data_IF_333053430608
#
_entry.id   IF_333053430608
#
_cell.length_a   1.000
_cell.length_b   1.000
_cell.length_c   1.000
_cell.angle_alpha   90.00
_cell.angle_beta   90.00
_cell.angle_gamma   90.00
#
_symmetry.space_group_name_H-M   'P 1'
#
loop_
_entity.id
_entity.type
_entity.pdbx_description
1 polymer ?
#
# COMPACT_ATOMS: atom_id res chain seq x y z
N UNK A 1 -26.62 -12.32 9.24
CA UNK A 1 -25.86 -13.39 8.37
C UNK A 1 -25.67 -14.42 8.93
N UNK A 2 -24.35 -14.45 9.95
CA UNK A 2 -23.50 -15.22 10.61
C UNK A 2 -24.41 -15.96 11.48
N UNK A 3 -25.27 -15.82 12.32
CA UNK A 3 -25.93 -16.74 13.41
C UNK A 3 -26.95 -17.73 12.73
N UNK A 4 -27.39 -16.52 11.32
CA UNK A 4 -28.36 -17.54 10.67
C UNK A 4 -27.67 -18.48 9.86
N UNK A 5 -26.96 -18.92 9.23
CA UNK A 5 -25.74 -19.62 8.92
C UNK A 5 -25.81 -20.81 9.42
N UNK A 6 -25.26 -20.57 10.86
CA UNK A 6 -24.90 -21.44 12.04
C UNK A 6 -26.21 -22.24 12.34
N UNK A 7 -27.14 -21.39 12.53
CA UNK A 7 -28.32 -22.13 13.25
C UNK A 7 -29.42 -23.23 12.13
N UNK A 8 -28.59 -23.03 10.59
CA UNK A 8 -29.62 -23.74 9.34
C UNK A 8 -28.37 -24.76 9.46
N UNK A 9 -27.05 -24.90 9.78
CA UNK A 9 -26.43 -25.50 9.86
C UNK A 9 -26.33 -26.96 11.07
N UNK A 10 -27.18 -26.47 11.99
CA UNK A 10 -27.29 -27.11 13.96
C UNK A 10 -28.75 -27.60 13.18
N UNK A 11 -30.15 -27.39 12.49
CA UNK A 11 -30.65 -27.57 12.26
C UNK A 11 -31.22 -28.39 11.07
N UNK A 12 -30.27 -28.53 10.36
CA UNK A 12 -29.76 -29.86 9.65
C UNK A 12 -28.95 -31.00 9.93
N UNK A 13 -28.23 -30.53 10.90
CA UNK A 13 -27.27 -31.51 11.72
C UNK A 13 -28.59 -32.29 12.60
N UNK A 14 -29.62 -31.79 13.56
CA UNK A 14 -30.64 -32.14 14.35
C UNK A 14 -31.13 -32.80 13.62
N UNK A 15 -31.90 -32.74 11.90
CA UNK A 15 -32.97 -33.37 11.53
C UNK A 15 -31.60 -34.41 10.57
N UNK A 16 -30.87 -34.85 10.65
CA UNK A 16 -29.74 -36.04 10.33
C UNK A 16 -30.02 -36.05 8.84
N UNK A 17 -30.03 -34.85 8.31
CA UNK A 17 -29.61 -34.60 6.24
C UNK A 17 -28.59 -34.56 6.36
N UNK A 18 -27.50 -34.30 7.46
CA UNK A 18 -26.19 -33.83 6.88
C UNK A 18 -25.24 -35.07 8.19
N UNK A 19 -23.73 -35.39 7.79
CA UNK A 19 -23.35 -36.32 8.68
C UNK A 19 -22.21 -35.18 9.58
N UNK A 20 -21.98 -36.00 10.84
CA UNK A 20 -21.11 -34.29 11.75
C UNK A 20 -19.76 -34.32 11.10
N UNK A 21 -19.27 -35.36 10.28
CA UNK A 21 -17.76 -34.71 9.42
C UNK A 21 -18.48 -33.01 8.79
N UNK A 22 -19.48 -34.19 7.88
CA UNK A 22 -19.71 -32.39 6.65
C UNK A 22 -20.35 -31.38 7.87
N UNK A 23 -21.03 -31.14 8.60
CA UNK A 23 -21.08 -30.40 9.55
C UNK A 23 -19.79 -29.46 10.34
N UNK A 24 -18.57 -30.52 10.79
CA UNK A 24 -17.56 -29.47 11.46
C UNK A 24 -17.03 -29.12 9.94
N UNK A 25 -17.25 -29.48 8.93
CA UNK A 25 -16.34 -29.11 7.65
C UNK A 25 -16.89 -27.72 6.71
N UNK A 26 -18.33 -27.51 6.85
CA UNK A 26 -18.92 -26.63 6.45
C UNK A 26 -19.16 -25.24 7.81
N UNK A 27 -18.93 -25.63 8.93
CA UNK A 27 -18.71 -24.90 10.17
C UNK A 27 -17.20 -24.14 10.26
N UNK A 28 -16.06 -25.07 9.81
CA UNK A 28 -14.97 -24.54 9.77
C UNK A 28 -14.87 -23.41 8.52
N UNK A 29 -15.36 -23.48 7.10
CA UNK A 29 -15.03 -23.09 5.96
C UNK A 29 -16.25 -21.76 6.64
N UNK A 30 -17.75 -21.78 7.10
CA UNK A 30 -18.02 -20.44 6.93
C UNK A 30 -17.81 -19.28 8.46
N UNK A 31 -16.54 -20.76 9.63
CA UNK A 31 -15.97 -19.50 10.28
C UNK A 31 -14.66 -18.89 10.17
N UNK A 32 -13.96 -19.60 8.99
CA UNK A 32 -12.48 -19.45 8.06
C UNK A 32 -12.65 -18.27 6.93
N UNK A 33 -14.16 -18.60 6.19
CA UNK A 33 -14.69 -17.51 5.43
C UNK A 33 -14.66 -15.81 6.05
N UNK A 34 -15.16 -15.87 7.69
CA UNK A 34 -15.33 -15.01 8.55
C UNK A 34 -14.55 -14.48 8.76
N UNK A 35 -13.10 -15.23 9.05
CA UNK A 35 -12.08 -14.38 9.79
C UNK A 35 -11.50 -13.93 8.47
N UNK A 36 -11.52 -14.26 7.24
CA UNK A 36 -11.27 -13.90 6.18
C UNK A 36 -11.93 -12.53 5.46
N UNK A 37 -13.07 -12.55 5.69
CA UNK A 37 -14.07 -11.30 5.56
C UNK A 37 -14.29 -10.22 6.14
N UNK A 38 -13.21 -10.59 7.65
CA UNK A 38 -13.47 -9.18 8.53
C UNK A 38 -11.95 -8.07 7.62
N UNK A 39 -11.65 -8.77 7.07
CA UNK A 39 -10.63 -8.18 6.26
C UNK A 39 -10.97 -7.54 4.87
N UNK A 40 -11.86 -7.82 4.51
CA UNK A 40 -12.24 -7.26 3.37
C UNK A 40 -13.42 -6.49 2.52
N UNK A 41 -12.92 -5.13 3.18
CA UNK A 41 -13.51 -4.35 2.86
C UNK A 41 -13.59 -3.85 1.40
N UNK A 42 -14.46 -4.17 0.53
CA UNK A 42 -14.56 -4.36 -1.13
C UNK A 42 -14.13 -3.11 -1.61
N UNK A 43 -13.04 -3.58 -2.13
CA UNK A 43 -12.60 -2.41 -3.48
C UNK A 43 -11.38 -3.27 -3.81
N UNK A 44 -11.21 -3.56 -5.20
CA UNK A 44 -10.24 -4.46 -5.79
C UNK A 44 -10.32 -3.49 -7.11
N UNK A 45 -9.28 -2.95 -7.46
CA UNK A 45 -8.10 -3.18 -7.82
C UNK A 45 -6.55 -2.78 -6.95
N UNK A 46 -5.78 -3.55 -6.73
CA UNK A 46 -4.58 -3.43 -5.98
C UNK A 46 -3.77 -4.52 -6.49
N UNK A 47 -3.97 -5.36 -7.40
CA UNK A 47 -3.35 -6.30 -8.40
C UNK A 47 -3.80 -7.43 -7.41
N UNK A 48 -4.65 -7.34 -6.38
CA UNK A 48 -4.96 -8.81 -5.60
C UNK A 48 -4.12 -8.30 -4.49
N UNK A 49 -3.35 -7.22 -3.84
CA UNK A 49 -2.70 -7.34 -2.46
C UNK A 49 -3.52 -6.48 -1.94
N UNK A 50 -2.92 -6.81 -0.78
CA UNK A 50 -3.33 -5.70 0.71
C UNK A 50 -2.91 -4.66 0.37
N UNK A 51 -3.65 -3.39 1.26
CA UNK A 51 -3.72 -2.00 0.98
C UNK A 51 -2.44 -1.91 1.41
N UNK A 52 -2.13 -2.28 2.71
CA UNK A 52 -0.83 -1.71 3.37
C UNK A 52 0.67 -2.28 2.75
N UNK A 53 -0.01 -3.67 2.21
CA UNK A 53 1.26 -4.16 1.10
C UNK A 53 1.63 -3.12 0.01
N UNK A 54 0.09 -3.04 -0.78
CA UNK A 54 0.55 -1.89 -2.11
C UNK A 54 1.07 -0.79 -2.13
N UNK A 55 0.48 0.12 -0.83
CA UNK A 55 1.17 1.28 -0.35
C UNK A 55 2.34 1.31 -0.26
N UNK A 56 2.89 0.01 0.97
CA UNK A 56 4.45 0.11 1.01
C UNK A 56 5.33 -0.17 -0.22
N UNK A 57 4.90 -1.28 -1.38
CA UNK A 57 5.21 -1.42 -2.69
C UNK A 57 5.53 -0.14 -3.40
N UNK A 58 4.31 1.20 -3.20
CA UNK A 58 4.52 2.28 -3.81
C UNK A 58 5.54 2.81 -3.76
N UNK A 59 5.57 3.10 -2.22
CA UNK A 59 7.27 3.61 -1.72
C UNK A 59 8.25 3.26 -2.22
N UNK A 60 8.41 1.62 -1.71
CA UNK A 60 9.73 1.25 -2.31
C UNK A 60 10.01 1.08 -4.19
N UNK A 61 8.79 1.01 -4.60
CA UNK A 61 9.17 1.30 -6.54
C UNK A 61 9.91 2.85 -6.52
N UNK A 62 10.01 3.49 -5.51
CA UNK A 62 10.84 4.68 -5.74
C UNK A 62 12.31 4.49 -5.98
N UNK A 63 12.65 3.87 -5.50
CA UNK A 63 13.95 2.90 -5.25
C UNK A 63 14.48 2.10 -6.50
N UNK A 64 13.78 1.64 -7.49
CA UNK A 64 13.63 1.21 -8.50
C UNK A 64 14.69 2.42 -9.92
N UNK A 65 14.65 3.42 -9.22
CA UNK A 65 15.64 4.87 -9.74
C UNK A 65 17.19 4.09 -9.59
N UNK A 66 16.92 3.77 -8.85
CA UNK A 66 18.76 3.25 -8.33
C UNK A 66 19.17 2.03 -9.64
N UNK A 67 18.43 1.34 -9.91
CA UNK A 67 18.87 0.41 -11.35
C UNK A 67 18.66 1.20 -12.72
N UNK A 68 17.54 2.03 -12.88
CA UNK A 68 17.06 2.37 -13.89
C UNK A 68 16.70 3.97 -13.25
N UNK A 69 17.27 5.04 -14.28
CA UNK A 69 17.21 6.04 -13.61
C UNK A 69 15.80 6.82 -13.62
N UNK A 70 14.92 6.57 -14.66
CA UNK A 70 13.91 6.59 -14.93
C UNK A 70 12.57 5.96 -14.10
N UNK A 71 12.54 4.57 -13.80
CA UNK A 71 11.82 3.87 -13.40
C UNK A 71 11.59 4.56 -11.99
N UNK A 72 12.41 4.72 -11.19
CA UNK A 72 12.17 5.47 -9.72
C UNK A 72 11.10 6.72 -9.96
N UNK A 73 10.64 7.11 -10.74
CA UNK A 73 9.51 8.41 -11.26
C UNK A 73 8.16 7.74 -11.66
N UNK A 74 8.57 6.79 -12.85
CA UNK A 74 7.39 6.21 -13.09
C UNK A 74 6.58 5.09 -12.98
N UNK A 75 7.17 4.30 -12.07
CA UNK A 75 6.82 3.19 -11.42
C UNK A 75 5.93 3.56 -10.07
N UNK A 76 6.16 4.16 -9.19
CA UNK A 76 5.32 4.92 -7.93
C UNK A 76 4.03 5.54 -8.79
N UNK A 77 4.41 6.84 -10.30
CA UNK A 77 2.81 7.27 -10.67
C UNK A 77 2.09 6.10 -11.12
N UNK A 78 2.82 5.42 -11.87
CA UNK A 78 1.94 4.49 -12.78
C UNK A 78 0.83 3.73 -11.34
N UNK A 79 1.91 3.06 -10.44
CA UNK A 79 0.38 2.76 -9.04
C UNK A 79 0.01 3.75 -8.56
N UNK A 80 0.33 4.55 -8.48
CA UNK A 80 -1.37 5.95 -8.24
C UNK A 80 -1.71 6.08 -8.94
N UNK A 81 -1.87 6.45 -10.05
CA UNK A 81 -3.15 6.42 -11.42
C UNK A 81 -3.92 5.71 -11.55
N UNK A 82 -3.63 4.37 -11.42
CA UNK A 82 -4.18 3.11 -11.71
C UNK A 82 -5.29 2.77 -10.58
N UNK A 83 -4.72 3.59 -9.25
CA UNK A 83 -5.65 2.80 -8.29
C UNK A 83 -6.06 4.15 -7.25
N UNK A 84 -5.94 5.41 -7.95
CA UNK A 84 -6.31 6.64 -7.03
C UNK A 84 -7.51 6.69 -6.95
N UNK A 85 -8.27 6.18 -7.92
CA UNK A 85 -10.00 6.33 -8.45
C UNK A 85 -10.58 5.57 -7.16
N UNK A 86 -9.82 4.11 -7.57
CA UNK A 86 -10.30 3.37 -6.04
C UNK A 86 -9.97 3.30 -4.64
N UNK A 87 -8.95 3.60 -3.99
CA UNK A 87 -8.65 3.46 -3.01
C UNK A 87 -7.85 5.34 -2.32
N UNK A 88 -9.09 5.49 -1.46
CA UNK A 88 -8.40 7.23 -0.67
C UNK A 88 -7.12 7.08 -0.17
N UNK A 89 -6.77 6.03 0.11
CA UNK A 89 -5.33 6.18 0.91
C UNK A 89 -4.14 6.08 -0.07
N UNK A 90 -4.20 5.04 -1.42
CA UNK A 90 -3.81 4.97 -2.60
C UNK A 90 -3.53 6.53 -2.88
N UNK A 91 -4.42 7.72 -3.14
CA UNK A 91 -4.76 9.17 -3.52
C UNK A 91 -3.84 9.73 -2.73
N UNK A 92 -3.66 9.38 -1.45
CA UNK A 92 -3.29 10.14 -0.33
C UNK A 92 -1.55 10.13 -0.40
N UNK A 93 -1.39 8.99 -0.33
CA UNK A 93 0.19 7.94 -0.43
C UNK A 93 0.49 9.23 -1.87
N UNK A 94 0.10 8.76 -2.54
CA UNK A 94 0.82 9.49 -4.42
C UNK A 94 1.36 10.47 -4.68
N UNK A 95 0.34 10.96 -3.64
CA UNK A 95 0.17 12.67 -3.94
C UNK A 95 1.14 12.96 -2.95
N UNK A 96 1.15 12.42 -2.01
CA UNK A 96 2.32 12.54 -1.21
C UNK A 96 4.21 12.57 -2.08
N UNK A 97 3.82 11.58 -2.24
CA UNK A 97 5.13 10.45 -3.32
C UNK A 97 5.59 11.87 -4.25
N UNK A 98 4.49 12.06 -4.82
CA UNK A 98 5.00 13.12 -5.58
C UNK A 98 5.32 14.29 -5.66
N UNK A 99 4.61 15.09 -4.53
CA UNK A 99 5.17 16.11 -4.00
C UNK A 99 6.88 15.85 -3.82
N UNK A 100 7.12 15.35 -3.02
CA UNK A 100 8.27 14.26 -2.63
C UNK A 100 9.54 14.45 -3.91
N UNK A 101 8.71 13.65 -5.03
CA UNK A 101 9.61 13.43 -6.31
C UNK A 101 9.99 14.52 -6.51
N UNK A 102 8.85 15.87 -6.79
CA UNK A 102 8.82 16.89 -7.97
C UNK A 102 10.25 17.53 -7.02
N UNK A 103 9.73 17.87 -4.91
CA UNK A 103 10.19 18.64 -4.61
C UNK A 103 12.23 18.20 -4.31
N UNK A 104 12.49 17.08 -4.52
CA UNK A 104 13.36 16.52 -4.78
C UNK A 104 13.95 16.67 -6.06
N UNK A 105 13.67 16.41 -6.81
CA UNK A 105 14.02 17.21 -8.07
C UNK A 105 14.62 18.47 -8.56
N UNK A 106 14.04 19.61 -7.22
CA UNK A 106 14.27 21.05 -7.56
C UNK A 106 15.42 21.16 -6.60
N UNK A 107 15.52 20.54 -5.60
CA UNK A 107 16.83 20.67 -4.74
C UNK A 107 17.69 19.99 -5.50
N UNK A 108 18.22 18.79 -5.88
CA UNK A 108 19.11 18.65 -6.85
C UNK A 108 19.29 19.36 -7.71
N UNK A 109 18.35 19.59 -8.62
CA UNK A 109 18.87 20.61 -10.31
C UNK A 109 19.57 21.99 -9.53
N UNK A 110 19.04 22.51 -8.11
CA UNK A 110 19.65 23.81 -7.55
C UNK A 110 20.82 23.43 -7.10
N UNK A 111 21.46 22.11 -6.46
CA UNK A 111 22.76 21.41 -5.70
C UNK A 111 23.51 21.05 -7.41
N UNK A 112 22.88 20.44 -8.61
CA UNK A 112 23.92 20.82 -9.48
C UNK A 112 24.36 21.52 -10.55
N UNK A 113 23.97 22.55 -10.48
CA UNK A 113 24.66 24.00 -10.39
C UNK A 113 25.42 24.71 -10.02
N UNK A 114 25.65 24.32 -8.80
CA UNK A 114 26.16 25.24 -7.37
C UNK A 114 27.73 24.08 -7.34
N UNK A 115 28.98 24.81 -7.33
CA UNK A 115 30.48 24.12 -7.25
C UNK A 115 30.55 23.35 -6.13
N UNK A 116 29.88 23.44 -5.04
CA UNK A 116 30.19 22.34 -3.81
C UNK A 116 28.67 21.53 -3.90
N UNK A 117 27.98 21.20 -4.95
CA UNK A 117 26.70 20.53 -5.01
C UNK A 117 27.06 19.21 -5.01
N UNK A 118 28.41 18.41 -5.51
CA UNK A 118 28.56 17.04 -5.85
C UNK A 118 28.36 16.68 -4.12
N UNK A 119 29.22 16.62 -3.11
CA UNK A 119 29.15 16.05 -1.87
C UNK A 119 27.88 16.33 -1.47
N UNK A 120 26.88 17.43 -1.17
CA UNK A 120 25.89 17.67 -1.01
C UNK A 120 24.51 16.68 -1.68
N UNK A 121 24.74 16.36 -2.94
CA UNK A 121 24.00 15.67 -3.96
C UNK A 121 24.04 14.15 -2.82
N UNK A 122 24.98 13.84 -2.85
CA UNK A 122 25.46 12.13 -2.19
C UNK A 122 24.01 12.24 -0.52
N UNK A 123 24.87 13.36 0.19
CA UNK A 123 23.77 13.73 1.07
C UNK A 123 22.50 13.33 1.11
N UNK A 124 22.12 14.38 0.49
CA UNK A 124 20.92 14.46 -0.23
C UNK A 124 19.79 12.75 -1.04
N UNK A 125 20.92 12.25 -1.80
CA UNK A 125 20.40 10.81 -2.15
C UNK A 125 20.12 9.94 -0.84
N UNK A 126 21.39 10.19 0.24
CA UNK A 126 21.32 9.30 1.60
C UNK A 126 19.97 9.54 2.01
N UNK A 127 19.64 10.54 2.40
CA UNK A 127 17.97 11.32 2.64
C UNK A 127 17.08 10.69 2.30
N UNK A 128 17.00 11.16 0.88
CA UNK A 128 16.12 9.91 -0.11
C UNK A 128 15.60 8.91 0.39
N UNK A 129 16.83 8.01 0.54
CA UNK A 129 16.93 6.66 0.71
C UNK A 129 16.23 6.56 2.27
N UNK A 130 16.46 6.75 2.68
CA UNK A 130 16.50 6.74 4.55
C UNK A 130 14.71 7.15 4.87
N UNK A 131 13.86 8.30 4.00
CA UNK A 131 13.00 8.48 4.04
C UNK A 131 12.00 7.79 3.24
N UNK A 132 12.60 7.17 2.03
CA UNK A 132 11.42 6.08 1.43
C UNK A 132 11.34 4.74 1.90
N UNK A 133 12.80 4.49 3.00
CA UNK A 133 12.32 3.37 3.92
C UNK A 133 11.57 3.78 4.57
N UNK A 134 11.33 4.88 5.31
CA UNK A 134 10.78 4.80 6.39
C UNK A 134 9.33 5.06 6.21
N UNK A 135 9.20 5.98 5.27
CA UNK A 135 7.59 5.62 4.40
C UNK A 135 6.82 4.18 4.18
N UNK A 136 7.76 3.48 3.46
CA UNK A 136 7.29 2.14 2.97
C UNK A 136 6.93 1.09 4.62
N UNK A 137 8.03 1.48 5.52
CA UNK A 137 7.79 0.40 6.73
C UNK A 137 6.68 1.01 7.69
N UNK A 138 6.40 2.47 7.50
CA UNK A 138 4.99 3.33 7.53
C UNK A 138 4.03 2.99 7.00
N UNK A 139 3.73 2.88 6.34
CA UNK A 139 2.71 2.51 5.07
C UNK A 139 2.42 0.94 5.61
N UNK A 140 3.32 0.20 5.29
CA UNK A 140 2.93 -1.37 5.88
C UNK A 140 2.40 -1.17 7.17
N UNK A 141 2.51 -0.82 7.95
CA UNK A 141 1.71 -0.73 9.32
C UNK A 141 0.54 -0.10 9.31
N UNK A 142 0.22 0.63 8.22
CA UNK A 142 -1.19 0.99 7.67
C UNK A 142 -1.09 2.62 8.67
N UNK A 143 0.11 3.15 8.36
CA UNK A 143 0.08 4.97 8.93
C UNK A 143 0.65 5.38 7.69
N UNK A 144 0.01 6.54 7.78
CA UNK A 144 0.39 7.39 6.72
C UNK A 144 1.66 7.97 7.02
N UNK A 145 2.70 8.69 6.41
CA UNK A 145 3.46 9.07 6.83
C UNK A 145 3.90 10.55 5.84
N UNK A 146 3.49 11.56 5.92
CA UNK A 146 4.33 12.80 5.23
C UNK A 146 5.32 12.93 5.14
N UNK A 147 6.43 13.23 4.01
CA UNK A 147 7.53 12.96 3.67
C UNK A 147 7.92 14.55 4.31
N UNK A 148 8.97 14.62 4.91
CA UNK A 148 9.84 15.83 4.88
C UNK A 148 10.23 16.51 4.10
N UNK A 149 10.44 17.92 4.14
CA UNK A 149 10.68 18.86 3.53
C UNK A 149 10.09 18.68 2.22
N UNK A 150 8.48 18.43 2.07
CA UNK A 150 8.15 18.24 0.47
C UNK A 150 7.50 19.88 0.45
N UNK A 151 7.24 20.52 -0.62
CA UNK A 151 6.70 21.40 -1.26
C UNK A 151 5.03 20.74 -1.71
N UNK A 152 3.78 21.49 -1.25
CA UNK A 152 2.83 20.90 -1.73
C UNK A 152 1.95 21.46 -2.88
N UNK A 153 2.41 20.67 -4.12
CA UNK A 153 2.04 20.82 -5.47
C UNK A 153 0.42 20.26 -5.57
N UNK A 154 0.39 18.82 -5.19
CA UNK A 154 -0.92 18.67 -5.10
C UNK A 154 -1.40 18.52 -3.46
N UNK A 155 -2.76 18.92 -3.28
CA UNK A 155 -3.79 18.82 -1.96
C UNK A 155 -4.50 17.27 -1.59
#
# INVERSE_FOLDING_TARGET
>A
MKYEDLKILDDLREKGSITEEEYQREKTKILNDTASSSTSSGSKPLFGLEENTYLMLMHLSQLLGLLLPLAGFVAPVIMWITNKETNANVDLHGKNILNFIISYLIYSAVLAITIIGIPLLIVLGIIYLVFVILASVKANNGEYWRYPFIIQFLK
#
